data_IF_905741136522
#
_entry.id   IF_905741136522
#
_cell.length_a   1.000
_cell.length_b   1.000
_cell.length_c   1.000
_cell.angle_alpha   90.00
_cell.angle_beta   90.00
_cell.angle_gamma   90.00
#
_symmetry.space_group_name_H-M   'P 1'
#
loop_
_entity.id
_entity.type
_entity.pdbx_description
1 polymer ?
#
# COMPACT_ATOMS: atom_id res chain seq x y z
N UNK A 1 -11.07 5.33 24.77
CA UNK A 1 -10.21 3.69 24.38
C UNK A 1 -9.08 3.77 23.77
N UNK A 2 -7.80 3.19 23.94
CA UNK A 2 -7.18 3.38 23.03
C UNK A 2 -7.36 2.03 21.90
N UNK A 3 -6.88 2.37 20.78
CA UNK A 3 -6.25 1.11 19.57
C UNK A 3 -5.56 0.17 20.07
N UNK A 4 -5.98 -0.82 19.70
CA UNK A 4 -5.26 -2.04 20.02
C UNK A 4 -4.58 -2.51 18.64
N UNK A 5 -3.50 -3.05 18.10
CA UNK A 5 -2.55 -3.50 17.23
C UNK A 5 -3.01 -4.84 16.66
N UNK A 6 -3.45 -4.72 16.01
CA UNK A 6 -4.26 -6.34 14.94
C UNK A 6 -3.24 -7.50 14.77
N UNK A 7 -2.09 -6.91 15.06
CA UNK A 7 -1.08 -8.24 14.98
C UNK A 7 -0.53 -8.65 16.15
N UNK A 8 -0.10 -7.58 17.37
CA UNK A 8 0.47 -8.42 18.45
C UNK A 8 -0.71 -7.36 19.55
N UNK A 9 -1.93 -7.22 19.50
CA UNK A 9 -2.86 -7.30 20.28
C UNK A 9 -2.34 -5.36 21.03
N UNK A 10 -0.94 -5.47 21.27
CA UNK A 10 -0.49 -4.31 22.24
C UNK A 10 -1.26 -2.88 22.10
N UNK A 11 -1.30 -1.94 22.97
CA UNK A 11 -2.20 -0.85 22.85
C UNK A 11 -1.11 -0.07 21.82
N UNK A 12 -1.86 0.89 20.66
CA UNK A 12 -0.78 1.12 19.91
C UNK A 12 -0.98 2.94 20.30
N UNK A 13 0.46 3.22 20.40
CA UNK A 13 0.53 4.82 21.41
C UNK A 13 -0.02 5.75 20.99
N UNK A 14 -0.54 6.63 21.44
CA UNK A 14 -1.28 7.35 21.39
C UNK A 14 -0.34 8.59 20.24
N UNK A 15 0.96 8.77 20.01
CA UNK A 15 1.28 10.13 19.56
C UNK A 15 1.24 9.38 17.91
N UNK A 16 1.06 8.00 17.37
CA UNK A 16 1.13 7.14 16.66
C UNK A 16 -0.44 7.09 15.93
N UNK A 17 -1.24 7.07 16.97
CA UNK A 17 -2.86 7.44 16.40
C UNK A 17 -2.96 8.49 15.98
N UNK A 18 -2.63 10.06 16.28
CA UNK A 18 -2.53 11.25 16.03
C UNK A 18 -2.33 11.54 14.85
N UNK A 19 -0.85 10.85 14.79
CA UNK A 19 -0.08 11.19 13.71
C UNK A 19 -0.86 10.08 12.21
N UNK A 20 -1.22 9.19 12.51
CA UNK A 20 -2.02 8.30 11.35
C UNK A 20 -3.33 7.36 12.01
N UNK A 21 -4.37 8.31 12.01
CA UNK A 21 -5.78 7.92 12.75
C UNK A 21 -5.86 6.60 12.28
N UNK A 22 -5.45 5.93 10.69
CA UNK A 22 -5.91 4.94 9.93
C UNK A 22 -4.88 3.85 10.29
N UNK A 23 -3.93 3.96 11.22
CA UNK A 23 -3.14 3.12 11.51
C UNK A 23 -3.79 1.73 12.42
N UNK A 24 -3.41 0.88 11.79
CA UNK A 24 -4.17 -0.38 12.69
C UNK A 24 -2.82 -1.72 13.44
N UNK A 25 -1.97 -0.77 13.01
CA UNK A 25 -0.85 -1.59 13.77
C UNK A 25 0.26 -0.71 14.68
N UNK A 26 0.96 -1.32 15.71
CA UNK A 26 1.87 -0.47 16.25
C UNK A 26 3.18 -0.39 15.51
N UNK A 27 3.85 0.84 16.50
CA UNK A 27 5.32 0.95 15.77
C UNK A 27 6.04 -0.12 15.45
N UNK A 28 6.19 -0.97 16.60
CA UNK A 28 7.04 -2.36 16.59
C UNK A 28 6.54 -3.24 15.19
N UNK A 29 5.58 -3.72 14.97
CA UNK A 29 4.96 -4.53 14.18
C UNK A 29 5.21 -3.75 12.88
N UNK A 30 4.61 -2.62 12.80
CA UNK A 30 4.56 -1.46 11.40
C UNK A 30 6.52 -1.61 11.16
N UNK A 31 7.82 -1.68 11.59
CA UNK A 31 9.02 -1.73 11.98
C UNK A 31 9.09 -2.82 11.33
N UNK A 32 8.70 -3.60 12.06
CA UNK A 32 9.13 -5.47 11.47
C UNK A 32 8.61 -6.08 9.93
N UNK A 33 7.25 -5.36 10.07
CA UNK A 33 6.66 -5.97 8.62
C UNK A 33 6.71 -4.84 7.72
N UNK A 34 6.87 -3.58 7.74
CA UNK A 34 6.72 -2.86 6.99
C UNK A 34 5.07 -2.24 7.33
N UNK A 35 4.44 -1.07 7.29
CA UNK A 35 3.53 -0.32 6.80
C UNK A 35 3.03 -0.72 5.81
N UNK A 36 2.58 -2.24 5.06
CA UNK A 36 2.28 -2.56 3.75
C UNK A 36 1.63 -1.19 2.74
N UNK A 37 2.98 -0.85 2.53
CA UNK A 37 2.53 -0.16 1.15
C UNK A 37 1.42 -1.22 -0.13
N UNK A 38 0.26 -1.42 0.38
CA UNK A 38 -0.54 -1.90 -0.72
C UNK A 38 -0.56 -0.86 -2.09
N UNK A 39 0.72 -0.69 -2.38
CA UNK A 39 0.65 0.12 -3.71
C UNK A 39 0.20 -1.38 -4.76
N UNK A 40 -1.32 -1.67 -4.62
CA UNK A 40 -1.84 -2.63 -5.63
C UNK A 40 -0.73 -2.94 -6.70
N UNK A 41 -0.31 -3.23 -7.15
CA UNK A 41 0.32 -4.22 -8.19
C UNK A 41 -0.77 -3.40 -9.31
N UNK A 42 -1.22 -2.10 -9.79
CA UNK A 42 -1.31 -2.19 -10.99
C UNK A 42 -1.07 -2.74 -11.85
N UNK A 43 -1.26 -3.59 -12.75
CA UNK A 43 -0.76 -3.72 -14.09
C UNK A 43 -0.92 -2.62 -15.01
N UNK A 44 -0.11 -2.08 -15.30
CA UNK A 44 0.15 -1.17 -15.98
C UNK A 44 0.73 -1.99 -17.09
N UNK A 45 -0.28 -2.70 -17.55
CA UNK A 45 0.09 -3.33 -18.91
C UNK A 45 -1.21 -2.73 -19.69
N UNK A 46 -0.60 -2.51 -21.19
CA UNK A 46 -1.30 -2.28 -22.12
C UNK A 46 -1.99 -3.43 -22.81
N UNK A 47 -3.14 -2.87 -23.64
CA UNK A 47 -3.72 -4.48 -23.85
C UNK A 47 -2.86 -4.31 -25.16
N UNK A 48 -2.81 -6.49 -25.83
CA UNK A 48 -1.70 -6.80 -26.90
C UNK A 48 -1.90 -5.69 -27.92
N UNK A 49 -3.43 -5.42 -28.00
CA UNK A 49 -4.44 -5.05 -29.26
C UNK A 49 -3.32 -3.30 -29.45
N UNK A 50 -3.72 -2.63 -28.70
CA UNK A 50 -3.24 -1.48 -28.16
C UNK A 50 -1.97 -1.27 -28.56
N UNK A 51 -1.15 -1.73 -28.59
CA UNK A 51 0.73 -2.04 -28.06
C UNK A 51 0.48 -2.12 -29.90
N UNK A 52 -0.11 -3.03 -30.86
CA UNK A 52 0.18 -3.27 -31.92
C UNK A 52 -0.17 -2.50 -33.04
N UNK A 53 -1.31 -1.69 -32.75
CA UNK A 53 -1.87 -0.32 -33.07
C UNK A 53 -0.87 0.84 -33.05
N UNK A 54 0.03 0.80 -31.39
CA UNK A 54 0.86 1.84 -31.29
C UNK A 54 2.14 1.78 -32.55
N UNK A 55 2.47 0.14 -32.57
CA UNK A 55 4.03 0.11 -33.36
C UNK A 55 3.49 0.31 -35.12
N UNK A 56 2.21 0.04 -35.35
CA UNK A 56 1.50 0.03 -36.73
C UNK A 56 1.60 1.46 -37.08
N UNK A 57 1.20 2.46 -36.17
CA UNK A 57 1.30 4.35 -36.32
C UNK A 57 2.48 4.19 -36.52
N UNK A 58 3.69 4.05 -36.38
CA UNK A 58 5.19 4.32 -36.36
C UNK A 58 5.85 4.60 -37.39
N UNK A 59 5.08 3.19 -38.81
CA UNK A 59 5.70 2.90 -39.76
C UNK A 59 5.25 3.27 -41.05
N UNK A 60 4.68 4.84 -41.02
CA UNK A 60 4.25 6.00 -42.00
C UNK A 60 5.25 6.66 -42.42
#
# INVERSE_FOLDING_TARGET
>A
MGKRCELCGKIIPKERVEALPATKRCVDCSRQKGSDFFAKRTEIGMDIDTYKDLLGATRS
#
